data_IF_824206589941
#
_entry.id   IF_824206589941
#
_cell.length_a   1.000
_cell.length_b   1.000
_cell.length_c   1.000
_cell.angle_alpha   90.00
_cell.angle_beta   90.00
_cell.angle_gamma   90.00
#
_symmetry.space_group_name_H-M   'P 1'
#
loop_
_entity.id
_entity.type
_entity.pdbx_description
1 polymer ?
#
# COMPACT_ATOMS: atom_id res chain seq x y z
N UNK A 1 -15.37 11.87 13.39
CA UNK A 1 -15.51 12.03 11.93
C UNK A 1 -14.89 12.61 11.24
N UNK A 2 -14.10 11.65 9.69
CA UNK A 2 -13.32 12.33 9.00
C UNK A 2 -13.87 13.46 7.95
N UNK A 3 -13.02 14.52 7.94
CA UNK A 3 -13.32 16.00 6.91
C UNK A 3 -12.52 15.40 5.77
N UNK A 4 -13.32 15.64 4.54
CA UNK A 4 -12.91 15.35 3.15
C UNK A 4 -12.77 16.33 2.54
N UNK A 5 -11.32 16.80 1.81
CA UNK A 5 -11.21 17.81 0.85
C UNK A 5 -10.33 17.36 -0.13
N UNK A 6 -10.80 17.25 -1.32
CA UNK A 6 -10.38 17.52 -2.80
C UNK A 6 -9.34 18.89 -3.29
N UNK A 7 -7.91 18.53 -3.84
CA UNK A 7 -7.34 19.58 -4.36
C UNK A 7 -6.58 18.71 -6.07
N UNK A 8 -6.07 19.36 -6.48
CA UNK A 8 -5.18 19.12 -7.40
C UNK A 8 -3.70 19.39 -7.80
N UNK A 9 -2.70 18.67 -7.20
CA UNK A 9 -1.34 18.61 -7.30
C UNK A 9 -0.80 18.22 -8.31
N UNK A 10 0.12 19.12 -8.97
CA UNK A 10 1.31 18.48 -10.05
C UNK A 10 0.44 17.76 -11.13
N UNK A 11 -0.99 18.62 -11.15
CA UNK A 11 -1.80 17.89 -12.26
C UNK A 11 -2.86 16.66 -11.79
N UNK A 12 -3.08 16.19 -10.68
CA UNK A 12 -3.25 14.94 -10.13
C UNK A 12 -4.58 15.29 -9.25
N UNK A 13 -5.74 14.81 -9.53
CA UNK A 13 -6.65 14.88 -8.26
C UNK A 13 -6.51 13.73 -7.03
N UNK A 14 -5.91 14.84 -5.98
CA UNK A 14 -6.02 14.36 -4.95
C UNK A 14 -6.97 14.53 -3.69
N UNK A 15 -7.01 13.54 -2.86
CA UNK A 15 -8.25 13.41 -1.81
C UNK A 15 -7.78 13.23 -0.40
N UNK A 16 -8.22 13.83 0.40
CA UNK A 16 -7.57 13.31 2.12
C UNK A 16 -8.68 13.52 2.93
N UNK A 17 -8.79 12.40 3.60
CA UNK A 17 -9.80 12.43 4.90
C UNK A 17 -8.91 12.32 5.91
N UNK A 18 -9.30 13.43 6.91
CA UNK A 18 -8.95 14.26 7.96
C UNK A 18 -9.55 13.96 9.16
N UNK A 19 -9.25 13.43 10.46
CA UNK A 19 -9.99 13.06 11.65
C UNK A 19 -9.77 14.75 11.82
N UNK A 20 -11.06 14.42 13.03
CA UNK A 20 -10.83 15.64 14.29
C UNK A 20 -9.88 15.35 15.28
N UNK A 21 -9.07 16.98 15.54
CA UNK A 21 -8.77 16.57 16.61
C UNK A 21 -7.17 17.40 16.70
N UNK A 22 -6.45 17.76 17.38
CA UNK A 22 -5.46 18.08 17.02
C UNK A 22 -3.53 17.72 16.41
N UNK A 23 -3.89 16.78 16.14
CA UNK A 23 -2.88 15.96 15.65
C UNK A 23 -1.58 15.41 16.64
N UNK A 24 -0.40 15.33 16.57
CA UNK A 24 -0.44 15.06 15.10
C UNK A 24 -0.49 13.57 14.30
N UNK A 25 -1.16 13.38 13.45
CA UNK A 25 -1.78 12.04 12.88
C UNK A 25 -0.95 11.12 12.12
N UNK A 26 -0.59 10.03 12.30
CA UNK A 26 -0.20 9.16 11.39
C UNK A 26 -1.18 9.34 9.70
N UNK A 27 -0.11 9.25 8.44
CA UNK A 27 -0.92 9.33 7.17
C UNK A 27 -0.87 7.93 6.63
N UNK A 28 -1.81 7.46 6.17
CA UNK A 28 -2.38 6.25 5.27
C UNK A 28 -1.82 6.82 3.72
N UNK A 29 -1.24 6.52 2.94
CA UNK A 29 -1.21 6.55 1.40
C UNK A 29 -1.80 5.19 0.64
N UNK A 30 -3.08 5.31 -0.37
CA UNK A 30 -3.66 4.38 -0.40
C UNK A 30 -3.15 4.75 -2.26
N UNK A 31 -2.91 3.20 -2.45
CA UNK A 31 -2.63 3.10 -3.78
C UNK A 31 -4.07 2.18 -4.08
N UNK A 32 -5.36 2.62 -4.94
CA UNK A 32 -6.21 2.00 -5.40
C UNK A 32 -6.68 3.17 -6.80
N UNK A 33 -7.61 2.04 -7.14
CA UNK A 33 -8.30 3.43 -8.53
C UNK A 33 -9.60 4.08 -8.35
N UNK A 34 -9.89 4.01 -6.75
CA UNK A 34 -11.18 4.67 -6.77
C UNK A 34 -10.77 4.37 -4.93
N UNK A 35 -10.33 5.90 -4.09
CA UNK A 35 -10.61 5.39 -2.82
C UNK A 35 -11.56 5.70 -2.05
N UNK A 36 -12.74 6.55 -2.23
CA UNK A 36 -13.92 6.84 -1.83
C UNK A 36 -14.74 6.01 -1.48
N UNK A 37 -14.91 4.73 -2.89
CA UNK A 37 -15.44 3.72 -2.25
C UNK A 37 -15.18 3.15 -0.81
N UNK A 38 -13.68 2.88 -0.79
CA UNK A 38 -13.31 2.16 0.11
C UNK A 38 -13.29 2.97 1.54
N UNK A 39 -13.39 4.09 1.98
CA UNK A 39 -13.00 4.76 3.01
C UNK A 39 -14.34 4.77 3.76
N UNK A 40 -15.68 4.17 3.59
CA UNK A 40 -16.51 3.79 4.49
C UNK A 40 -16.10 2.87 5.24
N UNK A 41 -15.85 2.22 4.46
CA UNK A 41 -15.11 0.82 5.21
C UNK A 41 -14.11 0.70 6.05
N UNK A 42 -13.18 1.52 5.80
CA UNK A 42 -11.62 1.89 6.75
C UNK A 42 -12.06 2.57 8.06
N UNK A 43 -13.31 3.97 7.71
CA UNK A 43 -13.75 4.48 8.93
C UNK A 43 -14.77 3.64 9.71
N UNK A 44 -15.55 2.97 9.46
CA UNK A 44 -15.96 1.94 10.34
C UNK A 44 -15.26 1.27 10.89
N UNK A 45 -13.99 0.71 11.23
CA UNK A 45 -13.15 -0.05 11.68
C UNK A 45 -12.40 0.16 12.64
N UNK A 46 -11.66 -0.44 14.16
CA UNK A 46 -11.77 0.07 15.33
C UNK A 46 -9.49 0.93 14.70
N UNK A 47 -10.04 1.45 13.98
CA UNK A 47 -8.25 2.38 13.84
C UNK A 47 -7.82 3.53 15.26
N UNK A 48 -7.03 3.94 14.92
CA UNK A 48 -6.77 5.18 15.63
C UNK A 48 -7.06 6.24 14.81
N UNK A 49 -7.43 7.75 15.32
CA UNK A 49 -6.76 8.37 14.37
C UNK A 49 -6.10 8.61 13.43
N UNK A 50 -6.03 8.53 12.03
CA UNK A 50 -5.35 9.16 10.91
C UNK A 50 -5.35 9.78 9.45
N UNK A 51 -4.74 9.76 9.45
CA UNK A 51 -5.02 10.66 7.65
C UNK A 51 -5.02 9.61 6.45
N UNK A 52 -6.14 9.49 5.65
CA UNK A 52 -6.12 8.85 4.72
C UNK A 52 -5.78 9.70 3.23
N UNK A 53 -4.95 9.59 2.42
CA UNK A 53 -4.72 10.22 1.27
C UNK A 53 -5.06 9.39 -0.22
N UNK A 54 -5.04 10.32 -1.30
CA UNK A 54 -5.09 9.48 -1.92
C UNK A 54 -4.89 10.34 -3.49
N UNK A 55 -3.96 9.93 -4.21
CA UNK A 55 -3.94 10.70 -5.36
C UNK A 55 -3.69 9.80 -6.76
N UNK A 56 -4.85 10.37 -7.98
CA UNK A 56 -5.17 9.28 -9.25
C UNK A 56 -4.17 9.19 -9.63
N UNK A 57 -4.10 7.98 -10.11
CA UNK A 57 -2.90 7.13 -10.79
C UNK A 57 -3.39 6.82 -12.24
N UNK A 58 -2.33 6.63 -12.98
CA UNK A 58 -2.41 5.80 -14.18
C UNK A 58 -2.27 4.48 -13.92
N UNK A 59 -2.88 3.59 -13.70
CA UNK A 59 -2.99 2.17 -12.92
C UNK A 59 -1.96 1.21 -13.50
N UNK A 60 -2.01 0.87 -14.75
CA UNK A 60 -0.81 -0.07 -15.43
C UNK A 60 0.36 0.84 -15.75
N UNK A 61 0.27 2.02 -15.51
CA UNK A 61 1.96 2.72 -15.39
C UNK A 61 2.53 3.62 -14.02
N UNK A 62 1.59 4.14 -13.42
CA UNK A 62 2.09 4.65 -12.40
C UNK A 62 2.38 3.45 -11.51
N UNK A 63 1.94 1.90 -11.26
CA UNK A 63 1.74 1.38 -10.11
C UNK A 63 2.82 0.19 -10.68
N UNK A 64 3.25 0.05 -11.78
CA UNK A 64 4.46 -1.09 -12.18
C UNK A 64 5.85 -0.38 -12.43
N UNK A 65 6.91 -0.93 -11.59
CA UNK A 65 8.23 -0.11 -11.29
C UNK A 65 9.11 -0.37 -12.69
N UNK A 66 8.65 -1.28 -13.48
CA UNK A 66 9.60 -1.10 -14.94
C UNK A 66 9.06 -2.12 -16.21
N UNK A 67 9.17 -1.54 -17.04
CA UNK A 67 8.62 -2.27 -17.97
C UNK A 67 8.32 -3.61 -17.84
N UNK A 68 7.04 -4.04 -18.88
CA UNK A 68 7.03 -5.67 -18.91
C UNK A 68 6.07 -6.20 -19.81
N UNK A 69 5.85 -6.90 -20.41
CA UNK A 69 5.04 -7.80 -21.36
C UNK A 69 3.44 -7.40 -20.95
N UNK A 70 2.76 -7.26 -21.73
CA UNK A 70 0.90 -7.15 -21.24
C UNK A 70 0.65 -8.72 -20.91
N UNK A 71 -0.70 -8.09 -19.99
CA UNK A 71 -0.83 -9.74 -20.03
C UNK A 71 -2.00 -9.56 -21.66
N UNK A 72 -2.86 -10.93 -21.63
CA UNK A 72 -4.02 -10.72 -22.72
C UNK A 72 -4.77 -9.97 -22.87
N UNK A 73 -4.73 -9.57 -24.28
CA UNK A 73 -5.71 -8.51 -24.36
C UNK A 73 -5.79 -7.16 -23.62
N UNK A 74 -4.19 -6.67 -22.89
CA UNK A 74 -3.87 -5.37 -22.52
C UNK A 74 -2.97 -4.72 -22.99
N UNK A 75 -2.48 -3.65 -22.80
CA UNK A 75 -1.50 -2.82 -23.52
C UNK A 75 -0.06 -3.14 -22.29
N UNK A 76 0.73 -3.38 -22.63
CA UNK A 76 2.13 -3.51 -21.62
C UNK A 76 2.42 -2.56 -20.63
N UNK A 77 3.12 -3.52 -19.59
CA UNK A 77 3.13 -2.27 -18.44
C UNK A 77 4.48 -1.21 -18.64
N UNK A 78 4.35 0.05 -18.87
CA UNK A 78 5.25 0.77 -18.85
C UNK A 78 6.25 1.30 -18.30
N UNK A 79 6.11 0.68 -16.80
CA UNK A 79 7.13 0.92 -15.99
C UNK A 79 7.03 2.73 -15.03
N UNK A 80 5.78 3.06 -14.85
CA UNK A 80 6.13 4.31 -14.42
C UNK A 80 6.33 5.06 -12.86
N UNK A 81 6.82 3.56 -12.15
CA UNK A 81 6.38 3.49 -10.56
C UNK A 81 7.02 4.79 -9.83
N UNK A 82 8.50 4.99 -10.53
CA UNK A 82 9.47 6.04 -9.82
C UNK A 82 9.04 7.44 -9.99
N UNK A 83 8.43 7.75 -11.04
CA UNK A 83 7.79 8.66 -10.98
C UNK A 83 6.42 9.40 -10.17
N UNK A 84 6.16 7.93 -10.19
CA UNK A 84 4.53 8.44 -9.07
C UNK A 84 5.14 8.48 -7.43
N UNK A 85 6.28 7.51 -7.30
CA UNK A 85 6.83 8.19 -5.88
C UNK A 85 7.68 8.75 -5.72
N UNK A 86 8.21 9.78 -7.07
CA UNK A 86 9.15 10.86 -6.67
C UNK A 86 7.60 12.08 -6.49
N UNK A 87 6.35 12.00 -6.81
CA UNK A 87 5.30 12.50 -6.83
C UNK A 87 4.67 12.74 -5.40
N UNK A 88 4.51 11.21 -5.11
CA UNK A 88 4.15 11.25 -3.83
C UNK A 88 5.24 11.65 -2.05
N UNK A 89 6.53 11.84 -2.70
CA UNK A 89 7.86 11.88 -1.84
C UNK A 89 7.91 13.48 -1.89
N UNK A 90 7.21 14.04 -3.39
CA UNK A 90 8.17 15.85 -3.92
C UNK A 90 6.86 16.63 -3.34
N UNK A 91 5.43 15.96 -3.58
CA UNK A 91 3.96 16.74 -3.77
C UNK A 91 3.31 16.66 -2.93
N UNK A 92 2.40 15.30 -2.86
CA UNK A 92 1.70 14.70 -1.76
C UNK A 92 2.08 15.11 -0.66
N UNK A 93 3.33 14.46 0.35
CA UNK A 93 3.76 14.23 1.42
C UNK A 93 3.67 15.74 1.94
N UNK A 94 4.55 16.32 1.30
CA UNK A 94 4.86 17.68 1.58
C UNK A 94 4.10 18.77 1.63
N UNK A 95 2.82 18.46 0.79
CA UNK A 95 1.40 19.19 0.53
C UNK A 95 0.80 18.72 2.03
N UNK A 96 0.56 17.87 2.64
CA UNK A 96 0.24 16.99 3.55
C UNK A 96 0.28 17.05 4.92
N UNK A 97 2.21 16.95 5.26
CA UNK A 97 2.22 18.03 6.27
C UNK A 97 2.63 19.77 6.25
N UNK A 98 2.39 20.24 5.46
CA UNK A 98 1.90 21.83 5.49
C UNK A 98 0.36 22.53 5.60
N UNK A 99 -0.89 21.47 5.08
CA UNK A 99 -1.82 21.89 5.52
C UNK A 99 -2.86 21.69 6.49
N UNK A 100 -2.26 19.92 7.07
CA UNK A 100 -2.72 19.11 8.22
C UNK A 100 -1.92 18.93 9.09
N UNK A 101 -2.60 18.16 10.33
CA UNK A 101 -1.61 17.09 11.32
C UNK A 101 -0.80 16.53 11.41
N UNK A 102 -0.23 16.38 10.00
CA UNK A 102 0.28 15.31 9.82
C UNK A 102 1.84 15.14 10.71
N UNK A 103 2.33 13.67 10.85
CA UNK A 103 3.42 13.17 11.74
C UNK A 103 4.48 13.45 10.87
N UNK A 104 5.58 14.15 11.05
CA UNK A 104 7.00 14.13 10.22
C UNK A 104 7.64 12.77 10.50
N UNK A 105 7.14 12.03 11.09
CA UNK A 105 7.61 10.78 11.40
C UNK A 105 7.28 9.58 10.41
N UNK A 106 8.22 8.91 9.83
CA UNK A 106 8.49 7.65 8.62
C UNK A 106 7.54 6.69 9.46
N UNK A 107 8.06 6.62 10.92
CA UNK A 107 7.65 5.16 10.86
C UNK A 107 5.90 5.29 11.34
N UNK A 108 5.19 6.44 11.13
CA UNK A 108 4.13 6.95 11.30
C UNK A 108 3.20 6.84 9.93
N UNK A 109 4.23 6.78 9.04
CA UNK A 109 3.93 6.97 7.46
C UNK A 109 3.21 5.61 7.00
N UNK A 110 2.36 5.12 6.26
CA UNK A 110 2.03 3.57 5.59
C UNK A 110 2.14 3.97 3.69
N UNK A 111 2.01 2.78 3.63
CA UNK A 111 1.40 3.09 1.71
C UNK A 111 0.81 1.29 1.77
N UNK A 112 -0.27 1.77 0.94
CA UNK A 112 -1.23 0.58 0.96
C UNK A 112 -1.91 0.30 0.28
N UNK A 113 -2.09 -0.90 -0.42
CA UNK A 113 -2.45 -0.96 -2.12
C UNK A 113 -2.89 -2.38 -2.37
N UNK A 114 -4.09 -2.50 -3.67
CA UNK A 114 -4.50 -3.97 -3.86
C UNK A 114 -3.76 -4.33 -4.91
N UNK A 115 -3.71 -5.34 -5.70
CA UNK A 115 -3.41 -5.50 -7.29
C UNK A 115 -2.01 -5.00 -7.59
N UNK A 116 -1.83 -4.30 -8.48
CA UNK A 116 -0.82 -3.42 -8.69
C UNK A 116 -0.14 -2.43 -7.98
N UNK A 117 -1.36 -1.67 -7.26
CA UNK A 117 -1.39 -1.01 -6.09
C UNK A 117 -0.41 -1.59 -4.61
N UNK A 118 -0.70 -3.03 -4.57
CA UNK A 118 -0.12 -3.67 -3.84
C UNK A 118 1.21 -4.09 -4.35
N UNK A 119 1.61 -4.29 -5.47
CA UNK A 119 2.85 -4.50 -5.84
C UNK A 119 3.66 -2.73 -5.46
N UNK A 120 3.17 -2.10 -5.81
CA UNK A 120 3.96 -0.60 -5.88
C UNK A 120 4.28 -0.49 -4.38
N UNK A 121 3.07 -1.04 -3.20
CA UNK A 121 3.32 -0.55 -1.98
C UNK A 121 4.73 -0.91 -1.42
N UNK A 122 4.85 -2.55 -2.16
CA UNK A 122 6.10 -3.11 -1.60
C UNK A 122 7.29 -2.44 -1.91
N UNK A 123 7.36 -2.45 -3.25
CA UNK A 123 8.12 -1.45 -4.30
C UNK A 123 8.72 -0.57 -3.23
N UNK A 124 7.93 0.42 -3.20
CA UNK A 124 7.94 1.85 -2.51
C UNK A 124 8.59 1.64 -1.43
N UNK A 125 8.64 0.46 -0.59
CA UNK A 125 9.63 0.26 0.61
C UNK A 125 11.32 -0.14 0.79
N UNK A 126 11.49 -0.20 -0.69
CA UNK A 126 12.81 -0.99 -1.83
C UNK A 126 13.70 0.32 -1.95
N UNK A 127 13.06 1.77 -2.16
CA UNK A 127 12.76 2.35 -2.73
C UNK A 127 13.42 3.90 -1.90
N UNK A 128 12.61 4.18 -0.99
CA UNK A 128 12.62 5.31 0.01
C UNK A 128 12.81 4.68 1.27
N UNK A 129 12.44 5.55 2.75
CA UNK A 129 12.58 5.52 3.85
C UNK A 129 11.28 6.16 4.18
N UNK A 130 10.41 6.90 3.49
CA UNK A 130 9.45 7.61 3.48
C UNK A 130 8.30 6.92 4.63
N UNK A 131 8.18 6.19 4.35
CA UNK A 131 7.11 4.64 5.07
C UNK A 131 7.88 3.56 5.91
N UNK A 132 7.28 3.62 7.01
CA UNK A 132 7.71 2.85 7.84
C UNK A 132 6.60 1.43 8.07
N UNK A 133 5.50 1.37 7.08
CA UNK A 133 4.86 0.39 7.33
C UNK A 133 4.09 0.27 5.72
N UNK A 134 4.14 -0.67 5.21
CA UNK A 134 3.22 -1.02 3.70
C UNK A 134 2.41 -2.37 3.87
N UNK A 135 0.92 -2.13 3.08
CA UNK A 135 0.43 -3.50 3.02
C UNK A 135 0.29 -4.01 1.55
N UNK A 136 0.42 -4.51 1.22
CA UNK A 136 0.80 -5.42 -0.27
C UNK A 136 -1.15 -6.19 -0.21
N UNK A 137 -2.20 -5.89 -1.07
CA UNK A 137 -3.47 -6.32 -0.65
C UNK A 137 -3.59 -7.20 -1.82
N UNK A 138 -3.93 -8.70 -2.23
CA UNK A 138 -3.85 -9.56 -3.44
C UNK A 138 -2.32 -8.84 -4.23
N UNK A 139 -1.39 -8.67 -3.75
CA UNK A 139 -0.74 -7.49 -4.31
C UNK A 139 -0.54 -8.37 -5.61
N UNK A 140 -0.02 -7.90 -6.57
CA UNK A 140 0.19 -8.37 -8.02
C UNK A 140 1.84 -8.94 -8.29
N UNK A 141 2.17 -9.66 -7.29
CA UNK A 141 3.28 -10.43 -7.13
C UNK A 141 3.73 -11.20 -7.73
N UNK A 142 2.98 -11.55 -8.72
CA UNK A 142 3.22 -12.33 -10.31
C UNK A 142 3.96 -11.33 -11.50
N UNK A 143 4.57 -10.22 -10.85
CA UNK A 143 5.05 -9.27 -12.11
C UNK A 143 6.64 -9.61 -12.23
N UNK A 144 6.89 -9.63 -13.38
CA UNK A 144 8.12 -10.45 -13.74
C UNK A 144 9.25 -9.36 -13.17
N UNK A 145 10.54 -10.28 -12.74
CA UNK A 145 11.39 -9.39 -11.90
C UNK A 145 10.81 -9.61 -10.72
N UNK A 146 10.03 -9.49 -10.27
CA UNK A 146 9.68 -9.00 -9.07
C UNK A 146 10.54 -10.02 -7.62
N UNK A 147 10.65 -11.03 -7.50
CA UNK A 147 11.39 -11.54 -6.67
C UNK A 147 13.12 -12.02 -6.80
N UNK A 148 13.53 -11.20 -8.04
CA UNK A 148 15.11 -11.25 -8.04
C UNK A 148 15.00 -9.97 -7.59
N UNK A 149 14.10 -8.90 -8.23
CA UNK A 149 14.20 -7.21 -7.61
C UNK A 149 14.35 -7.64 -6.11
N UNK A 150 13.09 -8.22 -5.51
CA UNK A 150 12.99 -8.34 -3.84
C UNK A 150 14.51 -8.61 -3.28
N UNK A 151 14.97 -9.62 -3.87
CA UNK A 151 16.11 -10.41 -3.64
C UNK A 151 17.55 -9.31 -3.45
N UNK A 152 17.77 -8.98 -4.74
CA UNK A 152 18.22 -7.80 -4.48
C UNK A 152 18.79 -6.47 -3.61
N UNK A 153 17.55 -6.41 -3.22
CA UNK A 153 17.15 -5.08 -2.18
C UNK A 153 17.29 -5.27 -0.70
N UNK A 154 17.63 -4.48 0.16
CA UNK A 154 17.19 -4.10 1.43
C UNK A 154 16.29 -3.34 1.66
N UNK A 155 15.38 -3.11 2.95
CA UNK A 155 14.06 -2.93 3.29
C UNK A 155 14.38 -2.23 4.63
N UNK A 156 13.82 -1.11 4.95
CA UNK A 156 13.90 -0.35 6.56
C UNK A 156 13.80 -1.47 7.27
N UNK A 157 15.08 -2.07 8.35
CA UNK A 157 14.85 -2.96 9.48
C UNK A 157 13.65 -3.20 10.46
N UNK A 158 13.10 -1.58 10.67
CA UNK A 158 12.02 -1.46 11.23
C UNK A 158 10.68 -1.71 10.42
N UNK A 159 10.82 -1.61 9.28
CA UNK A 159 9.46 -1.63 8.38
C UNK A 159 8.71 -3.23 8.66
N UNK A 160 7.18 -2.19 9.40
CA UNK A 160 5.63 -3.48 9.49
C UNK A 160 5.31 -3.61 7.82
N UNK A 161 5.29 -5.25 7.69
CA UNK A 161 4.63 -5.14 6.44
C UNK A 161 3.59 -6.44 6.22
N UNK A 162 2.54 -6.19 6.07
CA UNK A 162 1.10 -6.74 5.64
C UNK A 162 0.84 -7.38 4.49
N UNK A 163 1.01 -8.22 3.99
CA UNK A 163 0.80 -9.50 2.98
C UNK A 163 -0.58 -9.88 3.22
N UNK A 164 -1.37 -9.77 2.15
CA UNK A 164 -2.81 -10.76 2.12
C UNK A 164 -2.60 -11.37 0.47
N UNK A 165 -3.07 -12.38 0.19
CA UNK A 165 -3.35 -13.35 -0.89
C UNK A 165 -5.34 -14.05 -1.12
N UNK A 166 -5.63 -13.93 -2.20
CA UNK A 166 -6.85 -15.11 -1.64
C UNK A 166 -6.50 -16.75 -2.16
N UNK A 167 -6.54 -17.72 -1.57
CA UNK A 167 -6.35 -18.95 -2.11
C UNK A 167 -6.69 -19.29 -3.05
N UNK A 168 -7.94 -18.68 -4.05
CA UNK A 168 -7.40 -19.26 -5.30
C UNK A 168 -7.00 -18.37 -6.43
N UNK A 169 -6.14 -17.49 -5.90
CA UNK A 169 -5.27 -16.51 -6.84
C UNK A 169 -4.38 -17.35 -7.16
N UNK A 170 -3.22 -18.07 -7.37
CA UNK A 170 -2.87 -19.10 -7.80
C UNK A 170 -3.31 -20.26 -8.35
N UNK A 171 -4.42 -20.57 -8.83
CA UNK A 171 -5.61 -20.91 -9.80
C UNK A 171 -5.54 -20.37 -10.70
N UNK A 172 -5.55 -19.24 -10.62
CA UNK A 172 -5.96 -18.12 -11.99
C UNK A 172 -5.41 -18.59 -13.42
N UNK A 173 -6.14 -18.90 -14.43
CA UNK A 173 -6.29 -19.57 -15.53
C UNK A 173 -5.01 -19.06 -16.35
N UNK A 174 -4.31 -17.43 -16.36
CA UNK A 174 -3.41 -17.35 -17.03
C UNK A 174 -1.80 -18.09 -16.04
N UNK A 175 -1.06 -18.60 -16.89
CA UNK A 175 0.24 -19.23 -15.83
C UNK A 175 1.24 -18.03 -15.22
N UNK A 176 1.22 -16.88 -15.45
CA UNK A 176 2.01 -16.21 -15.07
C UNK A 176 0.89 -15.24 -14.32
N UNK A 177 -0.38 -14.78 -13.90
CA UNK A 177 -1.08 -14.39 -12.95
C UNK A 177 -1.06 -15.40 -11.68
N UNK A 178 -0.95 -16.97 -11.69
CA UNK A 178 -1.20 -18.08 -11.20
C UNK A 178 0.62 -17.87 -10.41
N UNK A 179 0.97 -17.86 -10.49
CA UNK A 179 2.80 -17.50 -9.90
C UNK A 179 2.54 -16.78 -8.82
N UNK A 180 1.72 -15.90 -8.84
CA UNK A 180 1.29 -15.05 -7.37
C UNK A 180 1.56 -15.88 -6.04
N UNK A 181 0.77 -17.38 -6.13
CA UNK A 181 0.90 -17.81 -4.90
C UNK A 181 2.23 -18.06 -4.72
N UNK A 182 2.93 -18.52 -5.54
CA UNK A 182 4.24 -18.99 -4.95
C UNK A 182 5.05 -17.99 -4.68
N UNK A 183 4.93 -16.65 -5.54
CA UNK A 183 5.84 -15.70 -5.01
C UNK A 183 4.91 -14.64 -3.76
N UNK A 184 4.42 -14.90 -3.67
CA UNK A 184 3.71 -14.12 -2.33
C UNK A 184 4.55 -14.90 -1.27
N UNK A 185 4.54 -16.10 -1.42
CA UNK A 185 4.98 -17.08 -0.34
C UNK A 185 6.98 -16.69 -0.48
N UNK A 186 7.30 -16.71 -1.38
CA UNK A 186 8.70 -16.37 -1.19
C UNK A 186 8.87 -14.88 -0.77
N UNK A 187 7.96 -13.87 -1.44
CA UNK A 187 8.44 -12.68 -0.40
C UNK A 187 7.83 -12.53 1.19
N UNK A 188 7.19 -13.36 1.11
CA UNK A 188 6.82 -13.40 2.78
C UNK A 188 8.38 -13.80 3.31
N UNK A 189 8.81 -15.18 2.88
CA UNK A 189 9.88 -15.74 3.17
C UNK A 189 11.20 -14.99 3.23
N UNK A 190 11.61 -14.44 2.46
CA UNK A 190 12.43 -13.10 2.17
C UNK A 190 12.28 -11.52 3.16
N UNK A 191 11.22 -11.82 3.49
CA UNK A 191 10.77 -10.81 4.42
C UNK A 191 10.91 -10.94 5.63
N UNK A 192 10.40 -11.92 6.31
CA UNK A 192 10.25 -12.36 7.38
C UNK A 192 11.92 -12.87 8.09
N UNK A 193 12.73 -13.54 7.27
CA UNK A 193 14.20 -13.27 7.45
C UNK A 193 15.10 -12.56 7.51
N UNK A 194 14.35 -11.12 6.60
CA UNK A 194 14.90 -9.51 6.60
C UNK A 194 14.66 -8.65 7.32
N UNK A 195 13.66 -8.82 8.40
CA UNK A 195 12.84 -8.02 9.33
C UNK A 195 12.80 -8.52 10.45
N UNK A 196 11.83 -8.20 11.52
CA UNK A 196 11.44 -8.49 13.05
C UNK A 196 10.32 -9.23 12.88
N UNK A 197 10.26 -10.54 12.83
CA UNK A 197 9.01 -11.65 12.62
C UNK A 197 7.84 -11.09 12.92
N UNK A 198 7.74 -10.54 13.80
CA UNK A 198 6.59 -9.76 14.71
C UNK A 198 5.96 -8.48 13.62
N UNK A 199 6.97 -7.80 12.52
CA UNK A 199 6.95 -7.15 11.51
C UNK A 199 6.29 -7.57 10.91
N UNK A 200 6.36 -8.42 10.23
CA UNK A 200 5.83 -9.40 8.62
C UNK A 200 4.73 -10.11 8.99
N UNK A 201 3.23 -9.73 8.12
CA UNK A 201 2.28 -10.74 8.63
C UNK A 201 2.06 -11.20 7.01
N UNK A 202 1.26 -12.32 6.88
CA UNK A 202 0.80 -12.99 5.52
C UNK A 202 -0.74 -13.89 5.76
N UNK A 203 -1.93 -13.33 5.46
CA UNK A 203 -2.50 -14.02 5.15
C UNK A 203 -3.45 -14.27 4.33
N UNK A 204 -3.84 -15.29 4.78
CA UNK A 204 -4.52 -16.18 3.21
C UNK A 204 -5.98 -16.04 3.19
N UNK A 205 -6.34 -15.60 2.70
CA UNK A 205 -7.95 -15.26 2.43
C UNK A 205 -8.58 -16.11 1.69
N UNK A 206 -10.10 -16.59 2.12
CA UNK A 206 -10.68 -17.48 1.93
C UNK A 206 -11.15 -16.72 -0.26
N UNK A 207 -11.55 -17.54 -1.19
CA UNK A 207 -11.62 -17.41 -2.45
C UNK A 207 -10.78 -16.12 -3.53
N UNK A 208 -10.76 -15.46 -4.41
CA UNK A 208 -9.84 -15.00 -5.04
C UNK A 208 -9.87 -13.78 -4.99
N UNK A 209 -9.39 -13.07 -6.19
CA UNK A 209 -9.10 -11.78 -5.97
C UNK A 209 -9.96 -10.71 -6.03
N UNK A 210 -11.12 -11.28 -6.32
CA UNK A 210 -12.23 -10.10 -5.99
C UNK A 210 -13.14 -10.42 -4.84
N UNK A 211 -12.73 -11.11 -4.05
CA UNK A 211 -13.34 -11.82 -2.68
C UNK A 211 -12.71 -11.37 -1.63
N UNK A 212 -14.27 -10.12 -0.74
CA UNK A 212 -14.12 -10.32 0.07
C UNK A 212 -13.42 -8.69 0.74
N UNK A 213 -12.88 -8.22 -0.62
CA UNK A 213 -12.05 -6.85 -0.72
C UNK A 213 -12.15 -6.22 0.64
N UNK A 214 -13.13 -5.24 1.21
CA UNK A 214 -13.46 -4.67 2.60
C UNK A 214 -12.42 -5.13 3.62
N UNK A 215 -13.18 -6.40 3.50
CA UNK A 215 -12.39 -7.32 5.19
C UNK A 215 -11.12 -7.53 5.13
N UNK A 216 -10.38 -7.36 3.75
CA UNK A 216 -8.89 -7.71 3.60
C UNK A 216 -8.42 -6.53 4.19
N UNK A 217 -9.09 -5.03 4.15
CA UNK A 217 -8.80 -3.95 3.56
C UNK A 217 -8.56 -3.27 5.44
N UNK A 218 -9.84 -3.94 6.04
CA UNK A 218 -10.03 -3.44 7.03
C UNK A 218 -9.08 -4.40 8.28
N UNK A 219 -9.08 -5.74 7.81
CA UNK A 219 -7.79 -6.09 8.85
C UNK A 219 -6.27 -5.82 8.40
N UNK A 220 -6.31 -5.41 7.26
CA UNK A 220 -4.58 -5.03 6.81
C UNK A 220 -4.67 -3.94 7.69
N UNK A 221 -5.36 -2.47 7.76
CA UNK A 221 -5.16 -1.27 8.42
C UNK A 221 -5.28 -1.40 9.97
N UNK A 222 -6.19 -2.78 10.27
CA UNK A 222 -6.14 -2.98 12.06
C UNK A 222 -5.07 -3.39 12.53
N UNK A 223 -4.45 -4.23 11.50
CA UNK A 223 -2.96 -4.74 12.00
C UNK A 223 -1.70 -3.66 11.64
N UNK A 224 -1.88 -3.06 10.60
CA UNK A 224 -0.95 -2.24 10.55
C UNK A 224 -0.48 -0.89 11.11
N UNK A 225 -1.87 -0.50 11.50
CA UNK A 225 -2.18 0.83 12.63
C UNK A 225 -1.70 0.81 14.06
N UNK A 226 -1.70 -0.60 14.36
CA UNK A 226 -2.26 -1.20 15.85
C UNK A 226 -1.19 -0.70 16.63
N UNK A 227 0.46 0.02 16.37
CA UNK A 227 1.66 0.05 17.08
C UNK A 227 0.93 2.03 17.27
N UNK A 228 0.00 2.76 16.54
CA UNK A 228 -0.22 3.94 16.80
C UNK A 228 -1.51 4.47 17.02
N UNK A 229 -2.48 3.22 18.08
CA UNK A 229 -3.00 3.58 19.12
C UNK A 229 -2.71 3.97 20.12
N UNK A 230 -1.46 3.74 20.69
CA UNK A 230 -0.89 4.52 21.89
C UNK A 230 -0.26 5.95 21.58
N UNK A 231 -0.32 6.36 20.08
CA UNK A 231 -0.10 7.51 19.82
C UNK A 231 -1.29 8.34 20.14
N UNK A 232 -2.30 8.38 19.99
CA UNK A 232 -3.71 8.57 19.84
C UNK A 232 -4.41 9.07 20.95
N UNK A 233 -3.46 8.03 22.41
CA UNK A 233 -3.79 8.61 23.78
C UNK A 233 -3.00 9.35 24.46
N UNK A 234 -2.50 10.48 23.79
CA UNK A 234 -1.38 11.34 24.25
C UNK A 234 -1.30 10.87 26.16
N UNK A 235 0.39 11.16 26.05
CA UNK A 235 1.06 11.30 27.07
C UNK A 235 0.48 12.52 27.91
#
# INVERSE_FOLDING_TARGET
MHREEHCTLGGRRCVFWIPEGPGPFPVVCLCVGEAESLIPELTGAELPPLIFCHAAAQWERDFTPWPAAALPGREAFSGGAAAYLAFLRDVLLPYAQLHYPVSRDSAHHAIAGYSLGGLFALWTLCETDLFGAAASLSGSLWYDGWTDYLAAHTLPRDARIYLSLGRSEERAGNPRMAAVGENTRQTYERLNGALHSENVRLEWNRGGHFTGIPNRWRKAMEWLTAPWKCIAQGT
#
